data_IF_312961812548
#
_entry.id   IF_312961812548
#
_cell.length_a   1.000
_cell.length_b   1.000
_cell.length_c   1.000
_cell.angle_alpha   90.00
_cell.angle_beta   90.00
_cell.angle_gamma   90.00
#
_symmetry.space_group_name_H-M   'P 1'
#
loop_
_entity.id
_entity.type
_entity.pdbx_description
1 polymer ?
#
# COMPACT_ATOMS: atom_id res chain seq x y z
N UNK A 1 -3.59 -12.32 -27.68
CA UNK A 1 -2.80 -13.11 -26.79
C UNK A 1 -1.24 -12.94 -26.93
N UNK A 2 -0.69 -12.17 -25.91
CA UNK A 2 0.69 -11.81 -26.00
C UNK A 2 1.41 -11.81 -24.44
N UNK A 3 1.92 -12.85 -24.10
CA UNK A 3 3.00 -12.47 -22.53
C UNK A 3 4.28 -13.22 -23.49
N UNK A 4 5.17 -11.96 -23.19
CA UNK A 4 6.61 -11.80 -23.15
C UNK A 4 6.84 -11.58 -22.11
N UNK A 5 7.15 -12.48 -20.95
CA UNK A 5 8.16 -11.89 -19.68
C UNK A 5 9.53 -12.24 -20.26
N UNK A 6 10.69 -11.15 -20.53
CA UNK A 6 11.99 -11.63 -20.36
C UNK A 6 12.65 -12.03 -19.54
N UNK A 7 13.37 -13.02 -19.44
CA UNK A 7 14.63 -12.95 -18.38
C UNK A 7 14.66 -15.01 -18.22
N UNK A 8 14.96 -15.54 -19.22
CA UNK A 8 16.01 -16.59 -19.12
C UNK A 8 16.96 -16.64 -20.05
N UNK A 9 18.23 -16.42 -19.17
CA UNK A 9 19.58 -16.68 -19.82
C UNK A 9 19.95 -17.62 -19.39
N UNK A 10 20.36 -18.86 -20.09
CA UNK A 10 20.81 -20.00 -19.75
C UNK A 10 22.12 -20.33 -20.25
N UNK A 11 23.56 -19.51 -19.84
CA UNK A 11 24.37 -19.84 -20.46
C UNK A 11 25.18 -21.42 -19.43
N UNK A 12 24.74 -22.14 -19.81
CA UNK A 12 25.45 -23.48 -20.21
C UNK A 12 26.54 -23.18 -19.57
N UNK A 13 27.11 -23.92 -18.05
CA UNK A 13 28.35 -24.60 -17.98
C UNK A 13 27.94 -25.86 -17.39
N UNK A 14 28.59 -27.15 -17.71
CA UNK A 14 28.28 -28.17 -17.61
C UNK A 14 28.99 -28.76 -15.90
N UNK A 15 28.34 -29.19 -15.04
CA UNK A 15 28.84 -29.57 -14.05
C UNK A 15 28.18 -30.79 -13.05
N UNK A 16 29.06 -31.83 -13.12
CA UNK A 16 28.26 -33.53 -13.24
C UNK A 16 27.85 -33.89 -11.61
N UNK A 17 26.83 -33.74 -11.10
CA UNK A 17 26.27 -34.28 -10.46
C UNK A 17 25.12 -34.31 -9.95
N UNK A 18 23.78 -35.20 -9.67
CA UNK A 18 22.52 -34.64 -9.78
C UNK A 18 22.19 -34.88 -8.04
N UNK A 19 21.82 -33.68 -8.18
CA UNK A 19 20.65 -32.86 -6.98
C UNK A 19 20.32 -31.80 -7.77
N UNK A 20 18.91 -31.66 -7.98
CA UNK A 20 18.13 -30.91 -8.43
C UNK A 20 18.18 -30.25 -7.06
N UNK A 21 18.62 -29.73 -6.48
CA UNK A 21 18.10 -28.09 -5.83
C UNK A 21 17.13 -26.85 -6.83
N UNK A 22 15.84 -27.92 -6.31
CA UNK A 22 14.79 -26.64 -6.78
C UNK A 22 14.82 -25.55 -5.86
N UNK A 23 15.21 -24.67 -5.85
CA UNK A 23 15.21 -23.77 -5.39
C UNK A 23 14.39 -22.70 -5.55
N UNK A 24 13.20 -22.97 -5.16
CA UNK A 24 11.55 -21.89 -5.22
C UNK A 24 11.81 -20.68 -5.40
N UNK A 25 12.73 -20.16 -6.17
CA UNK A 25 12.66 -18.67 -5.72
C UNK A 25 11.14 -18.03 -5.32
N UNK A 26 10.48 -17.80 -4.25
CA UNK A 26 9.60 -17.06 -3.87
C UNK A 26 9.57 -15.64 -4.25
N UNK A 27 8.35 -15.26 -5.06
CA UNK A 27 8.47 -13.94 -5.82
C UNK A 27 7.90 -13.44 -4.43
N UNK A 28 8.48 -12.40 -3.87
CA UNK A 28 7.65 -11.73 -2.86
C UNK A 28 7.47 -10.29 -3.52
N UNK A 29 5.78 -10.04 -3.52
CA UNK A 29 5.23 -9.46 -4.21
C UNK A 29 5.15 -7.55 -3.05
N UNK A 30 6.00 -6.90 -3.52
CA UNK A 30 6.02 -5.32 -3.07
C UNK A 30 4.76 -5.01 -2.17
N UNK A 31 5.62 -4.80 -1.15
CA UNK A 31 4.53 -4.27 -0.16
C UNK A 31 4.26 -2.72 0.04
N UNK A 32 3.14 -2.48 0.02
CA UNK A 32 3.16 -0.50 0.12
C UNK A 32 2.17 -0.73 1.57
N UNK A 33 2.30 0.47 2.35
CA UNK A 33 2.22 1.02 3.68
C UNK A 33 0.88 2.04 2.88
N UNK A 34 -0.06 2.01 2.77
CA UNK A 34 -0.98 2.55 2.76
C UNK A 34 -2.09 3.66 3.24
N UNK A 35 -1.77 5.12 3.28
CA UNK A 35 -1.93 5.83 3.81
C UNK A 35 -3.27 6.62 3.43
N UNK A 36 -4.50 6.78 3.82
CA UNK A 36 -5.52 7.06 3.78
C UNK A 36 -5.62 9.10 3.64
N UNK A 37 -6.59 9.70 2.75
CA UNK A 37 -6.45 11.20 2.22
C UNK A 37 -6.42 12.01 4.14
N UNK A 38 -6.85 13.63 3.63
CA UNK A 38 -7.26 14.01 4.88
C UNK A 38 -9.00 13.72 5.33
N UNK A 39 -9.05 13.42 6.65
CA UNK A 39 -10.52 13.11 6.64
C UNK A 39 -11.12 11.89 5.81
N UNK A 40 -10.25 11.06 5.47
CA UNK A 40 -11.30 10.01 4.90
C UNK A 40 -10.96 8.62 6.19
N UNK A 41 -10.81 7.29 5.13
CA UNK A 41 -10.52 6.28 6.03
C UNK A 41 -9.67 5.29 5.32
N UNK A 42 -8.53 4.16 5.96
CA UNK A 42 -8.25 3.28 5.23
C UNK A 42 -9.44 2.13 4.39
N UNK A 43 -10.72 2.16 4.90
CA UNK A 43 -11.78 1.57 4.02
C UNK A 43 -12.16 2.14 2.91
N UNK A 44 -12.28 3.70 2.90
CA UNK A 44 -11.95 4.86 1.76
C UNK A 44 -11.37 4.47 0.79
N UNK A 45 -10.09 4.31 1.05
CA UNK A 45 -8.98 4.63 0.13
C UNK A 45 -8.62 2.81 -0.42
N UNK A 46 -9.53 1.74 0.80
CA UNK A 46 -9.40 0.45 -0.17
C UNK A 46 -10.64 0.31 -1.36
N UNK A 47 -11.71 0.56 -1.44
CA UNK A 47 -12.65 0.90 -2.38
C UNK A 47 -11.98 1.92 -3.46
N UNK A 48 -11.18 2.92 -3.22
CA UNK A 48 -10.67 3.75 -4.45
C UNK A 48 -9.80 2.82 -5.40
N UNK A 49 -9.08 1.88 -4.28
CA UNK A 49 -8.02 0.85 -5.07
C UNK A 49 -8.49 -0.06 -5.55
N UNK A 50 -9.60 -0.57 -5.06
CA UNK A 50 -10.66 -1.60 -5.83
C UNK A 50 -10.82 -1.37 -7.66
N UNK A 51 -10.85 0.08 -7.89
CA UNK A 51 -11.21 0.67 -9.06
C UNK A 51 -9.90 0.26 -10.41
N UNK A 52 -8.92 -0.41 -9.96
CA UNK A 52 -7.25 -0.43 -10.62
C UNK A 52 -7.94 -1.51 -11.10
N UNK A 53 -7.30 -2.16 -12.53
CA UNK A 53 -7.44 -3.56 -13.12
C UNK A 53 -7.18 -4.82 -11.87
N UNK A 54 -7.18 -5.66 -12.00
CA UNK A 54 -6.90 -6.99 -11.34
C UNK A 54 -5.05 -7.20 -11.38
N UNK A 55 -4.72 -7.00 -13.09
CA UNK A 55 -3.69 -7.33 -12.68
C UNK A 55 -2.49 -6.65 -12.28
N UNK A 56 -3.31 -5.41 -11.96
CA UNK A 56 -1.79 -4.45 -11.34
C UNK A 56 -2.14 -4.98 -9.53
N UNK A 57 -3.50 -4.87 -9.20
CA UNK A 57 -3.62 -5.12 -7.91
C UNK A 57 -3.10 -6.72 -7.11
N UNK A 58 -2.90 -7.57 -8.16
CA UNK A 58 -2.74 -9.18 -7.59
C UNK A 58 -1.32 -9.03 -7.25
N UNK A 59 -0.56 -8.12 -7.72
CA UNK A 59 1.09 -8.32 -7.74
C UNK A 59 1.37 -7.24 -6.92
N UNK A 60 0.37 -6.65 -5.78
CA UNK A 60 0.78 -5.78 -4.73
C UNK A 60 0.62 -6.02 -3.68
N UNK A 61 1.29 -6.27 -2.33
CA UNK A 61 0.26 -6.59 -1.12
C UNK A 61 0.45 -4.94 -0.53
N UNK A 62 -1.07 -5.15 -0.32
CA UNK A 62 -1.57 -3.66 0.47
C UNK A 62 -1.62 -3.70 1.56
N UNK A 63 -1.52 -3.18 2.99
CA UNK A 63 -1.44 -2.34 4.05
C UNK A 63 -2.01 -1.44 4.18
N UNK A 64 -3.30 -1.61 4.80
CA UNK A 64 -3.97 0.21 4.58
C UNK A 64 -4.53 0.20 6.39
N UNK A 65 -4.73 1.63 6.50
CA UNK A 65 -4.40 1.98 8.17
C UNK A 65 -4.94 2.95 8.45
N UNK A 66 -5.26 3.02 9.50
CA UNK A 66 -6.56 3.98 9.87
C UNK A 66 -5.68 5.18 10.57
N UNK A 67 -5.57 6.12 10.40
CA UNK A 67 -5.24 7.55 11.47
C UNK A 67 -5.78 7.47 12.39
N UNK A 68 -4.54 8.37 13.19
CA UNK A 68 -5.16 7.72 14.99
C UNK A 68 -6.72 8.55 15.47
N UNK A 69 -6.58 9.99 14.93
CA UNK A 69 -7.48 10.76 15.28
C UNK A 69 -8.78 10.77 14.45
N UNK A 70 -10.10 10.52 15.22
CA UNK A 70 -11.10 11.09 14.40
C UNK A 70 -10.81 12.23 14.02
N UNK A 71 -11.99 12.08 12.82
CA UNK A 71 -11.74 13.58 12.21
C UNK A 71 -13.08 14.30 12.92
N UNK A 72 -12.74 15.75 13.61
CA UNK A 72 -13.64 16.78 14.02
C UNK A 72 -14.33 17.86 13.11
N UNK A 73 -14.07 17.50 12.10
CA UNK A 73 -15.29 18.44 11.20
C UNK A 73 -15.56 17.61 9.68
N UNK A 74 -16.28 18.45 8.96
CA UNK A 74 -16.74 18.10 7.68
C UNK A 74 -15.74 17.05 6.62
N UNK A 75 -16.04 16.59 6.28
CA UNK A 75 -15.32 15.55 5.32
C UNK A 75 -16.16 15.74 4.11
N UNK A 76 -15.05 16.34 2.59
CA UNK A 76 -15.91 16.75 1.35
C UNK A 76 -15.94 15.01 1.09
N UNK A 77 -15.76 13.53 1.47
CA UNK A 77 -16.33 12.81 1.22
C UNK A 77 -18.03 12.40 1.77
N UNK A 78 -18.63 13.12 2.46
CA UNK A 78 -19.59 12.61 3.12
C UNK A 78 -20.47 12.19 2.13
N UNK A 79 -21.67 11.41 2.63
CA UNK A 79 -22.70 11.51 1.28
C UNK A 79 -22.79 10.81 0.24
N UNK A 80 -21.26 10.17 0.08
CA UNK A 80 -20.40 9.21 -0.77
C UNK A 80 -20.04 7.93 -0.36
N UNK A 81 -19.33 8.66 0.96
CA UNK A 81 -18.80 7.27 1.76
C UNK A 81 -19.23 7.62 2.97
N UNK A 82 -19.66 6.14 3.82
CA UNK A 82 -20.40 6.45 5.14
C UNK A 82 -18.91 6.82 6.24
N UNK A 83 -18.55 7.72 7.32
CA UNK A 83 -18.05 7.47 8.73
C UNK A 83 -17.68 5.99 9.04
N UNK A 84 -16.22 5.73 9.75
CA UNK A 84 -15.82 6.87 10.28
C UNK A 84 -14.36 7.43 9.37
N UNK A 85 -14.12 8.90 9.97
CA UNK A 85 -13.16 9.51 8.90
C UNK A 85 -12.14 10.19 10.38
N UNK A 86 -10.55 9.81 10.00
CA UNK A 86 -9.29 9.68 10.67
C UNK A 86 -8.47 11.12 10.06
N UNK A 87 -7.75 11.98 10.61
CA UNK A 87 -6.81 12.53 10.48
C UNK A 87 -5.33 11.88 11.16
N UNK A 88 -4.48 12.25 10.19
CA UNK A 88 -3.07 11.81 10.72
C UNK A 88 -2.34 13.19 11.46
N UNK A 89 -2.68 14.36 11.80
CA UNK A 89 -2.81 15.51 12.64
C UNK A 89 -3.55 15.84 12.93
N UNK A 90 -3.62 16.40 14.06
CA UNK A 90 -4.54 17.45 14.73
C UNK A 90 -3.88 18.51 14.93
N UNK A 91 -4.30 19.92 14.59
CA UNK A 91 -3.60 21.20 15.17
C UNK A 91 -4.20 21.22 16.88
N UNK A 92 -3.22 21.51 17.81
CA UNK A 92 -3.11 22.04 18.73
C UNK A 92 -2.70 23.32 19.07
N UNK A 93 -3.45 24.09 19.44
CA UNK A 93 -2.41 25.57 19.54
C UNK A 93 -1.54 25.58 20.70
N UNK A 94 -1.33 24.28 21.44
CA UNK A 94 -0.16 24.18 22.61
C UNK A 94 0.99 23.90 21.85
N UNK A 95 1.03 22.65 20.97
CA UNK A 95 1.68 22.58 20.25
C UNK A 95 2.69 22.96 19.13
N UNK A 96 2.33 23.92 18.93
CA UNK A 96 3.19 24.72 18.02
C UNK A 96 4.15 25.89 19.26
N UNK A 97 3.50 26.00 20.20
CA UNK A 97 4.08 26.59 21.28
C UNK A 97 5.62 26.41 21.59
N UNK A 98 5.50 24.83 21.83
CA UNK A 98 6.92 23.82 21.74
C UNK A 98 8.00 24.08 20.54
N UNK A 99 7.08 24.20 19.43
CA UNK A 99 7.79 23.55 18.05
C UNK A 99 8.75 25.24 17.86
N UNK A 100 7.63 25.75 17.99
CA UNK A 100 8.59 27.54 17.89
C UNK A 100 9.48 28.21 18.62
N UNK A 101 9.66 27.27 20.20
CA UNK A 101 10.59 27.93 20.88
C UNK A 101 12.15 26.66 21.05
N UNK A 102 11.94 25.84 19.83
CA UNK A 102 13.32 25.25 19.37
C UNK A 102 13.96 25.80 18.15
#
# INVERSE_FOLDING_TARGET
MLRILPGVNINNTMGSNGHLHHESRTIHKPRFLCLHGFRTSAQILKKQIQKWPDSVRQKLDLVFVDAPFPAQGKSDVEGIFDPPYYEWFQFNKVSLSLCLSL
#
